data_IF_698911317624
#
_entry.id   IF_698911317624
#
_cell.length_a   1.000
_cell.length_b   1.000
_cell.length_c   1.000
_cell.angle_alpha   90.00
_cell.angle_beta   90.00
_cell.angle_gamma   90.00
#
_symmetry.space_group_name_H-M   'P 1'
#
loop_
_entity.id
_entity.type
_entity.pdbx_description
1 polymer ?
#
# COMPACT_ATOMS: atom_id res chain seq x y z
N UNK A 1 7.80 -28.46 -19.92
CA UNK A 1 6.23 -28.71 -20.35
C UNK A 1 5.48 -29.78 -18.84
N UNK A 2 4.22 -29.43 -19.23
CA UNK A 2 3.61 -30.23 -17.62
C UNK A 2 2.97 -31.24 -18.23
N UNK A 3 3.47 -32.56 -17.13
CA UNK A 3 3.11 -33.97 -17.12
C UNK A 3 1.71 -34.38 -18.18
N UNK A 4 0.55 -33.60 -18.04
CA UNK A 4 -0.03 -33.99 -18.39
C UNK A 4 -0.38 -33.59 -19.91
N UNK A 5 0.40 -32.25 -19.87
CA UNK A 5 0.33 -32.55 -21.56
C UNK A 5 1.51 -33.33 -23.03
N UNK A 6 2.39 -33.72 -21.52
CA UNK A 6 3.23 -34.80 -22.65
C UNK A 6 2.42 -36.10 -22.87
N UNK A 7 1.58 -36.72 -21.77
CA UNK A 7 0.87 -37.58 -22.03
C UNK A 7 -0.20 -37.52 -22.95
N UNK A 8 -0.88 -36.53 -22.82
CA UNK A 8 -1.93 -36.16 -24.34
C UNK A 8 -0.86 -36.41 -25.41
N UNK A 9 -0.04 -35.68 -25.83
CA UNK A 9 0.75 -35.78 -27.04
C UNK A 9 0.98 -37.36 -27.65
N UNK A 10 1.49 -37.65 -26.67
CA UNK A 10 1.79 -39.57 -26.70
C UNK A 10 0.43 -40.17 -27.14
N UNK A 11 -0.40 -40.00 -26.63
CA UNK A 11 -1.55 -40.43 -27.09
C UNK A 11 -1.93 -40.21 -28.27
N UNK A 12 -2.39 -39.22 -28.73
CA UNK A 12 -2.49 -38.52 -29.60
C UNK A 12 -1.64 -39.14 -30.89
N UNK A 13 -0.26 -39.38 -30.87
CA UNK A 13 0.75 -39.82 -31.33
C UNK A 13 0.10 -41.27 -31.80
N UNK A 14 0.11 -42.09 -30.89
CA UNK A 14 -0.65 -43.28 -30.94
C UNK A 14 -1.44 -43.51 -31.69
N UNK A 15 -2.49 -42.54 -31.08
CA UNK A 15 -3.94 -42.55 -32.45
C UNK A 15 -3.86 -42.22 -33.98
N UNK A 16 -2.70 -41.16 -34.29
CA UNK A 16 -2.39 -41.17 -35.80
C UNK A 16 -2.08 -41.63 -35.96
N UNK A 17 -1.03 -43.03 -35.48
CA UNK A 17 -0.74 -43.98 -36.20
C UNK A 17 -0.98 -45.47 -36.17
N UNK A 18 -2.60 -45.38 -35.35
CA UNK A 18 -3.03 -46.54 -35.64
C UNK A 18 -4.38 -45.96 -36.83
N UNK A 19 -4.56 -44.75 -36.97
CA UNK A 19 -5.90 -44.35 -37.82
C UNK A 19 -5.34 -44.14 -39.37
N UNK A 20 -4.34 -43.41 -39.36
CA UNK A 20 -3.46 -42.93 -40.32
C UNK A 20 -2.87 -44.05 -41.69
N UNK A 21 -3.21 -43.99 -42.75
CA UNK A 21 -2.49 -44.69 -44.00
C UNK A 21 -1.02 -44.80 -43.99
N UNK A 22 -0.14 -45.95 -44.34
CA UNK A 22 1.37 -45.21 -43.62
C UNK A 22 1.91 -44.44 -44.73
N UNK A 23 1.64 -44.05 -45.87
CA UNK A 23 1.91 -43.58 -46.97
C UNK A 23 1.51 -42.39 -46.42
N UNK A 24 0.81 -41.70 -45.44
CA UNK A 24 0.14 -40.25 -45.31
C UNK A 24 0.39 -39.79 -44.17
N UNK A 25 1.47 -40.93 -43.28
CA UNK A 25 1.50 -40.70 -41.50
C UNK A 25 2.44 -39.45 -41.44
N UNK A 26 3.84 -39.72 -42.19
CA UNK A 26 4.22 -38.50 -42.16
C UNK A 26 4.17 -37.31 -42.39
N UNK A 27 2.91 -37.13 -43.49
CA UNK A 27 2.92 -35.44 -43.71
C UNK A 27 1.61 -34.92 -42.43
N UNK A 28 0.62 -36.36 -42.04
CA UNK A 28 -0.01 -35.83 -41.24
C UNK A 28 0.57 -35.19 -39.82
N UNK A 29 1.46 -36.31 -39.34
CA UNK A 29 2.16 -35.70 -37.86
C UNK A 29 3.41 -34.49 -38.17
N UNK A 30 3.71 -34.34 -39.39
CA UNK A 30 4.68 -33.09 -39.92
C UNK A 30 3.66 -31.66 -39.66
N UNK A 31 2.20 -31.75 -39.78
CA UNK A 31 1.69 -30.78 -39.87
C UNK A 31 0.95 -30.47 -38.58
N UNK A 32 0.72 -31.99 -37.46
CA UNK A 32 0.43 -31.56 -35.93
C UNK A 32 1.51 -30.89 -34.89
N UNK A 33 2.41 -31.74 -35.46
CA UNK A 33 4.22 -30.94 -35.27
C UNK A 33 3.85 -29.43 -35.10
N UNK A 34 3.92 -28.87 -36.59
CA UNK A 34 3.70 -27.42 -37.07
C UNK A 34 2.55 -26.87 -35.90
N UNK A 35 1.41 -27.22 -36.12
CA UNK A 35 0.25 -26.53 -35.05
C UNK A 35 0.70 -26.83 -33.88
N UNK A 36 1.13 -27.77 -32.85
CA UNK A 36 1.97 -27.77 -31.93
C UNK A 36 2.60 -26.30 -31.25
N UNK A 37 3.69 -26.59 -31.95
CA UNK A 37 4.47 -25.75 -32.22
C UNK A 37 4.33 -23.91 -32.17
N UNK A 38 3.62 -23.50 -33.10
CA UNK A 38 2.33 -22.12 -33.48
C UNK A 38 1.87 -22.17 -32.16
N UNK A 39 0.98 -23.31 -31.50
CA UNK A 39 0.25 -23.10 -30.46
C UNK A 39 1.32 -22.85 -28.79
N UNK A 40 2.38 -23.28 -28.79
CA UNK A 40 3.30 -23.17 -28.07
C UNK A 40 3.93 -21.74 -28.28
N UNK A 41 4.54 -21.18 -29.49
CA UNK A 41 4.82 -19.98 -29.59
C UNK A 41 3.69 -19.14 -29.14
N UNK A 42 2.57 -19.16 -29.78
CA UNK A 42 1.49 -18.03 -29.63
C UNK A 42 1.18 -18.03 -27.96
N UNK A 43 1.42 -19.40 -27.37
CA UNK A 43 1.05 -18.83 -25.82
C UNK A 43 2.48 -18.43 -25.09
N UNK A 44 3.18 -18.60 -25.09
CA UNK A 44 4.71 -18.08 -24.90
C UNK A 44 4.68 -16.31 -25.44
N UNK A 45 4.07 -16.01 -26.48
CA UNK A 45 3.52 -14.74 -26.73
C UNK A 45 3.07 -13.85 -25.70
N UNK A 46 2.03 -14.75 -25.70
CA UNK A 46 0.61 -14.40 -24.70
C UNK A 46 1.26 -14.49 -22.98
N UNK A 47 2.27 -15.31 -22.95
CA UNK A 47 2.85 -15.03 -21.67
C UNK A 47 3.52 -13.84 -21.34
N UNK A 48 4.79 -13.81 -21.83
CA UNK A 48 5.38 -12.67 -22.58
C UNK A 48 4.50 -11.16 -22.23
N UNK A 49 3.36 -11.30 -23.01
CA UNK A 49 2.57 -9.51 -23.41
C UNK A 49 2.09 -9.69 -21.42
N UNK A 50 1.36 -10.68 -21.18
CA UNK A 50 0.94 -10.69 -19.53
C UNK A 50 2.12 -9.79 -18.90
N UNK A 51 2.64 -10.53 -18.69
CA UNK A 51 3.93 -9.70 -17.72
C UNK A 51 4.81 -8.98 -18.12
N UNK A 52 4.43 -8.59 -19.32
CA UNK A 52 5.15 -6.82 -19.72
C UNK A 52 4.33 -6.02 -19.48
N UNK A 53 2.73 -6.36 -19.86
CA UNK A 53 1.58 -5.73 -19.08
C UNK A 53 1.32 -5.53 -17.63
N UNK A 54 2.12 -6.40 -16.55
CA UNK A 54 1.95 -6.49 -15.35
C UNK A 54 3.06 -5.79 -15.01
N UNK A 55 3.98 -5.94 -15.37
CA UNK A 55 5.47 -5.02 -15.32
C UNK A 55 5.17 -3.49 -15.70
N UNK A 56 4.43 -3.27 -16.12
CA UNK A 56 3.89 -2.03 -16.76
C UNK A 56 2.72 -1.26 -15.52
N UNK A 57 2.07 -1.97 -15.33
CA UNK A 57 1.02 -1.11 -14.37
C UNK A 57 1.72 -1.32 -13.19
N UNK A 58 2.47 -2.21 -12.92
CA UNK A 58 3.19 -1.74 -11.25
C UNK A 58 4.20 -1.20 -11.60
N UNK A 59 4.46 -0.57 -12.60
CA UNK A 59 5.23 0.88 -12.69
C UNK A 59 4.78 1.82 -12.35
N UNK A 60 3.21 2.45 -13.14
CA UNK A 60 2.51 2.60 -13.49
C UNK A 60 2.05 3.09 -11.91
N UNK A 61 1.59 2.23 -10.84
CA UNK A 61 1.25 2.10 -10.01
C UNK A 61 2.78 3.12 -8.69
N UNK A 62 3.36 2.56 -9.02
CA UNK A 62 4.85 2.61 -8.22
C UNK A 62 4.89 4.70 -8.24
N UNK A 63 4.81 4.94 -9.27
CA UNK A 63 5.02 6.86 -10.09
C UNK A 63 3.90 7.04 -9.51
N UNK A 64 2.46 6.53 -9.52
CA UNK A 64 1.43 6.79 -9.06
C UNK A 64 1.66 7.48 -7.11
N UNK A 65 1.96 6.43 -6.54
CA UNK A 65 2.23 6.59 -5.06
C UNK A 65 3.77 7.71 -4.71
N UNK A 66 4.45 7.27 -5.53
CA UNK A 66 5.50 8.42 -5.31
C UNK A 66 5.18 9.77 -5.47
N UNK A 67 4.77 9.85 -6.08
CA UNK A 67 4.33 11.63 -6.59
C UNK A 67 2.88 11.91 -5.31
N UNK A 68 2.31 10.28 -5.19
CA UNK A 68 1.64 11.49 -3.94
C UNK A 68 2.55 11.58 -2.67
N UNK A 69 3.23 10.48 -2.50
CA UNK A 69 4.05 11.17 -1.13
C UNK A 69 5.20 12.17 -1.53
N UNK A 70 5.34 12.37 -2.65
CA UNK A 70 6.44 13.66 -2.72
C UNK A 70 5.58 15.06 -1.96
N UNK A 71 3.77 14.69 -2.53
CA UNK A 71 3.08 16.07 -2.40
C UNK A 71 2.72 16.13 -1.09
N UNK A 72 2.62 14.89 -0.36
CA UNK A 72 2.21 14.51 0.88
C UNK A 72 3.03 14.80 2.26
N UNK A 73 4.50 14.26 2.09
CA UNK A 73 5.25 14.04 3.06
C UNK A 73 6.59 14.75 2.90
N UNK A 74 7.06 15.59 3.68
CA UNK A 74 8.79 16.22 3.73
C UNK A 74 9.45 15.97 3.58
N UNK A 75 9.75 16.24 2.28
CA UNK A 75 11.22 15.43 2.02
C UNK A 75 12.69 16.21 2.80
N UNK A 76 13.23 15.87 4.45
CA UNK A 76 13.65 16.63 4.85
C UNK A 76 15.50 14.99 5.48
N UNK A 77 15.72 14.76 4.26
CA UNK A 77 16.88 13.65 4.51
C UNK A 77 15.99 12.22 4.71
N UNK A 78 14.91 12.05 5.57
CA UNK A 78 14.15 10.80 5.66
C UNK A 78 13.33 10.01 4.61
N UNK A 79 13.76 9.11 4.24
CA UNK A 79 12.85 8.31 3.18
C UNK A 79 11.18 8.29 4.25
N UNK A 80 10.18 8.02 3.23
CA UNK A 80 9.26 7.23 3.83
C UNK A 80 9.45 6.02 4.66
N UNK A 81 8.48 5.40 5.58
CA UNK A 81 8.50 4.11 5.92
C UNK A 81 7.82 3.45 5.09
N UNK A 82 8.19 1.85 4.74
CA UNK A 82 7.51 0.95 4.15
C UNK A 82 6.00 0.70 4.78
N UNK A 83 5.41 1.32 6.37
CA UNK A 83 4.40 1.87 6.44
C UNK A 83 3.53 2.85 5.52
N UNK A 84 4.11 3.71 5.57
CA UNK A 84 3.83 4.99 5.04
C UNK A 84 3.31 4.41 3.73
N UNK A 85 4.38 3.80 2.93
CA UNK A 85 4.07 3.59 1.41
C UNK A 85 3.08 2.74 1.30
N UNK A 86 2.47 1.54 2.18
CA UNK A 86 1.80 0.60 1.90
C UNK A 86 0.46 1.12 2.48
N UNK A 87 0.24 2.12 3.29
CA UNK A 87 -0.96 2.81 3.78
C UNK A 87 -1.53 3.62 2.30
N UNK A 88 -0.72 4.56 1.86
CA UNK A 88 -0.63 5.17 0.80
C UNK A 88 -1.15 4.35 -0.55
N UNK A 89 -0.78 3.47 -0.77
CA UNK A 89 -0.78 2.06 -1.95
C UNK A 89 -2.49 1.81 -1.59
N UNK A 90 -2.94 1.34 -0.31
CA UNK A 90 -3.88 0.85 0.13
C UNK A 90 -5.03 2.15 -0.40
N UNK A 91 -4.77 3.32 0.15
CA UNK A 91 -5.48 4.56 0.26
C UNK A 91 -5.52 5.51 -0.28
N UNK A 92 -5.23 5.66 -1.95
CA UNK A 92 -4.77 6.64 -3.03
C UNK A 92 -5.59 8.18 -2.87
N UNK A 93 -6.99 7.65 -3.27
CA UNK A 93 -8.14 8.12 -3.16
C UNK A 93 -8.04 9.29 -1.67
N UNK A 94 -8.09 8.69 -0.67
CA UNK A 94 -8.37 9.56 0.89
C UNK A 94 -6.66 10.02 0.75
N UNK A 95 -5.78 10.31 0.50
CA UNK A 95 -4.24 11.34 0.32
C UNK A 95 -4.43 11.64 -0.63
N UNK A 96 -4.74 11.83 -1.09
CA UNK A 96 -5.38 13.04 -2.75
C UNK A 96 -5.79 13.78 -2.08
N UNK A 97 -7.57 13.52 -1.44
CA UNK A 97 -8.22 14.75 -0.66
C UNK A 97 -7.85 15.19 0.34
N UNK A 98 -6.92 14.49 1.12
CA UNK A 98 -6.09 14.88 2.09
C UNK A 98 -5.29 16.40 1.56
N UNK A 99 -4.75 16.33 0.66
CA UNK A 99 -3.67 17.23 0.43
C UNK A 99 -4.65 18.52 -0.43
N UNK A 100 -5.60 17.93 -0.78
CA UNK A 100 -6.22 19.09 -1.87
C UNK A 100 -7.34 20.23 -0.18
N UNK A 101 -8.11 19.07 0.38
CA UNK A 101 -8.69 19.44 1.68
C UNK A 101 -8.62 19.88 2.78
N UNK A 102 -7.77 19.99 3.46
CA UNK A 102 -7.30 19.71 4.41
C UNK A 102 -5.86 19.93 4.69
N UNK A 103 -4.96 20.37 4.44
CA UNK A 103 -3.74 20.80 3.93
C UNK A 103 -3.83 22.30 3.67
N UNK A 104 -2.80 23.03 4.25
CA UNK A 104 -2.64 24.47 3.76
C UNK A 104 -1.82 24.57 2.99
N UNK A 105 -1.60 25.81 2.26
CA UNK A 105 -0.46 25.97 1.13
C UNK A 105 0.92 25.38 2.00
N UNK A 106 1.64 24.96 1.40
CA UNK A 106 3.04 24.65 2.13
C UNK A 106 2.87 23.85 3.30
N UNK A 107 1.43 23.09 3.66
CA UNK A 107 1.68 22.75 4.71
C UNK A 107 1.80 21.24 4.18
N UNK A 108 3.32 20.13 4.97
CA UNK A 108 3.72 18.70 4.34
C UNK A 108 3.64 18.37 5.96
N UNK A 109 3.10 17.05 5.50
CA UNK A 109 2.93 16.01 6.61
C UNK A 109 4.47 15.29 7.04
N UNK A 110 4.97 15.36 8.33
CA UNK A 110 6.41 15.02 8.82
C UNK A 110 6.22 13.18 8.57
N UNK A 111 4.94 12.57 9.02
CA UNK A 111 4.38 11.34 9.53
C UNK A 111 3.44 11.33 9.33
N UNK A 112 2.55 9.85 9.52
CA UNK A 112 1.75 9.96 10.17
C UNK A 112 1.06 8.43 10.36
N UNK A 113 0.18 8.15 11.15
CA UNK A 113 -0.69 6.85 11.79
C UNK A 113 -1.65 6.67 11.39
N UNK A 114 -2.00 5.75 11.59
CA UNK A 114 -3.56 5.22 11.40
C UNK A 114 -3.59 4.87 13.03
N UNK A 115 -5.15 5.24 13.93
CA UNK A 115 -5.26 5.04 14.91
C UNK A 115 -6.85 5.61 15.10
N UNK A 116 -7.14 4.99 16.46
CA UNK A 116 -8.78 5.59 16.53
C UNK A 116 -8.69 6.93 17.86
N UNK A 117 -9.39 7.71 17.63
CA UNK A 117 -9.53 8.76 18.66
C UNK A 117 -10.47 8.78 19.67
N UNK A 118 -9.75 8.37 20.74
CA UNK A 118 -10.68 8.84 21.97
C UNK A 118 -11.33 10.24 21.81
N UNK A 119 -12.65 10.39 21.75
CA UNK A 119 -12.99 12.01 22.04
C UNK A 119 -13.92 12.24 23.31
N UNK A 120 -14.17 10.84 23.57
CA UNK A 120 -15.45 10.71 24.20
C UNK A 120 -16.02 9.23 24.46
N UNK A 121 -16.38 8.91 25.95
CA UNK A 121 -16.77 7.51 25.90
C UNK A 121 -17.97 6.72 25.25
N UNK A 122 -18.47 7.55 24.13
CA UNK A 122 -19.93 6.90 23.53
C UNK A 122 -19.03 6.70 21.73
N UNK A 123 -17.78 7.09 21.93
CA UNK A 123 -17.57 7.32 20.06
C UNK A 123 -15.99 6.86 19.66
N UNK A 124 -15.75 6.03 19.48
CA UNK A 124 -14.86 5.56 18.70
C UNK A 124 -14.50 5.86 17.47
N UNK A 125 -13.99 6.74 17.02
CA UNK A 125 -13.58 7.18 15.55
C UNK A 125 -12.30 6.99 14.78
N UNK A 126 -11.91 6.48 14.34
CA UNK A 126 -11.01 5.97 13.41
C UNK A 126 -10.31 6.86 12.25
N UNK A 127 -9.00 7.05 12.08
CA UNK A 127 -8.50 7.90 11.07
C UNK A 127 -7.16 8.46 11.32
N UNK A 128 -6.65 9.21 10.94
CA UNK A 128 -5.07 9.50 10.90
C UNK A 128 -4.32 10.69 11.54
N UNK A 129 -3.93 10.17 13.09
CA UNK A 129 -2.79 11.25 13.14
C UNK A 129 -1.63 11.56 12.34
N UNK A 130 -2.01 13.09 11.58
CA UNK A 130 -0.54 13.39 11.53
C UNK A 130 0.15 14.64 11.37
N UNK A 131 1.20 14.64 12.23
CA UNK A 131 2.18 15.66 12.58
C UNK A 131 2.57 16.30 11.25
N UNK A 132 2.43 17.79 11.01
CA UNK A 132 2.46 18.13 9.99
C UNK A 132 3.86 19.13 10.21
N UNK A 133 4.33 19.84 9.54
CA UNK A 133 5.60 20.91 9.38
C UNK A 133 4.90 22.27 10.29
N UNK A 134 3.96 22.29 9.85
CA UNK A 134 2.78 23.82 10.98
C UNK A 134 2.53 23.09 12.30
N UNK A 135 1.57 21.83 12.07
CA UNK A 135 0.46 21.73 13.25
C UNK A 135 0.55 19.91 13.18
N UNK A 136 -0.87 19.58 13.97
CA UNK A 136 -0.53 18.08 14.35
C UNK A 136 -2.57 17.92 13.91
N UNK A 137 -2.34 17.23 12.92
CA UNK A 137 -4.18 17.13 12.37
C UNK A 137 -4.21 15.46 12.94
N UNK A 138 -6.02 15.48 13.20
CA UNK A 138 -6.09 14.17 12.91
C UNK A 138 -7.76 14.14 12.18
N UNK A 139 -7.72 13.44 11.73
CA UNK A 139 -8.56 13.24 10.60
C UNK A 139 -9.21 12.14 9.93
N UNK A 140 -10.38 11.50 10.29
CA UNK A 140 -10.93 10.51 9.66
C UNK A 140 -11.10 10.25 8.39
N UNK A 141 -11.13 8.99 7.63
CA UNK A 141 -11.47 8.62 6.79
C UNK A 141 -12.82 9.50 5.39
N UNK A 142 -13.62 9.71 6.08
CA UNK A 142 -14.69 10.63 5.39
C UNK A 142 -14.96 11.74 5.44
N UNK A 143 -13.78 12.35 6.30
CA UNK A 143 -13.45 14.06 6.88
C UNK A 143 -14.30 14.34 7.80
N UNK A 144 -15.22 13.95 8.13
CA UNK A 144 -16.22 13.95 8.80
C UNK A 144 -15.78 14.80 10.14
N UNK A 145 -14.72 14.36 10.00
CA UNK A 145 -14.11 14.65 11.83
C UNK A 145 -12.88 15.26 11.29
N UNK A 146 -12.62 16.33 11.53
CA UNK A 146 -10.73 16.89 11.07
C UNK A 146 -10.78 17.92 13.06
N UNK A 147 -9.42 17.53 13.79
CA UNK A 147 -9.27 18.03 14.58
C UNK A 147 -7.21 19.15 14.30
N UNK A 148 -7.36 20.09 15.03
CA UNK A 148 -5.91 20.39 14.76
C UNK A 148 -5.73 21.25 15.84
N UNK A 149 -3.88 20.37 16.02
CA UNK A 149 -3.91 20.79 17.85
C UNK A 149 -2.57 21.38 17.27
N UNK A 150 -2.25 22.84 17.96
CA UNK A 150 -1.49 23.17 17.80
C UNK A 150 0.03 23.01 18.75
N UNK A 151 1.37 23.27 18.43
CA UNK A 151 2.61 22.22 18.66
C UNK A 151 2.73 22.92 20.07
N UNK A 152 2.95 24.70 19.97
CA UNK A 152 3.12 25.06 21.47
C UNK A 152 2.11 24.64 22.45
N UNK A 153 0.99 24.18 22.45
CA UNK A 153 0.43 23.70 23.02
C UNK A 153 0.68 22.31 23.80
N UNK A 154 1.18 21.25 23.38
CA UNK A 154 1.92 20.44 23.49
C UNK A 154 2.49 20.45 24.92
N UNK A 155 2.79 19.72 25.80
CA UNK A 155 3.42 19.81 27.36
C UNK A 155 3.98 18.26 26.75
N UNK A 156 3.59 17.14 26.68
CA UNK A 156 4.42 15.80 26.68
C UNK A 156 3.93 14.65 25.83
N UNK A 157 4.48 13.81 25.32
CA UNK A 157 3.70 13.13 24.67
C UNK A 157 4.41 11.21 25.13
N UNK A 158 3.43 10.51 25.34
CA UNK A 158 3.97 9.05 26.37
C UNK A 158 2.96 8.04 25.20
N UNK A 159 4.13 7.32 24.87
CA UNK A 159 3.12 5.83 24.22
C UNK A 159 2.82 4.84 25.40
N UNK A 160 2.09 4.03 25.48
CA UNK A 160 1.33 2.74 26.20
C UNK A 160 1.51 1.72 25.32
N UNK A 161 1.33 0.31 26.15
CA UNK A 161 0.69 -0.65 25.73
C UNK A 161 -0.99 -1.16 26.25
N UNK A 162 -1.13 -1.38 24.88
CA UNK A 162 -3.00 -1.34 24.99
C UNK A 162 -3.66 -2.21 25.05
N UNK A 163 -3.24 -3.25 24.57
CA UNK A 163 -3.27 -4.99 24.19
C UNK A 163 -2.28 -5.56 23.84
N UNK A 164 -1.99 -7.31 24.37
CA UNK A 164 -1.35 -7.91 23.23
C UNK A 164 -0.27 -7.25 22.10
N UNK A 165 -0.86 -6.87 20.98
CA UNK A 165 -0.09 -6.17 19.86
C UNK A 165 -0.46 -4.62 19.77
N UNK A 166 -1.79 -4.11 20.43
CA UNK A 166 -2.32 -2.78 20.12
C UNK A 166 -1.01 -1.88 21.09
N UNK A 167 -1.01 -1.26 20.70
CA UNK A 167 0.11 0.17 21.77
C UNK A 167 -1.22 1.71 21.56
N UNK A 168 -1.13 2.20 22.53
CA UNK A 168 -1.57 4.01 22.36
C UNK A 168 -0.42 4.95 22.35
N UNK A 169 -1.21 5.95 21.69
CA UNK A 169 -0.54 7.59 22.63
C UNK A 169 -1.22 8.46 23.15
N UNK A 170 -0.45 8.89 23.97
CA UNK A 170 -1.29 9.61 24.96
C UNK A 170 -0.36 11.37 24.43
N UNK A 171 -0.85 12.58 24.33
CA UNK A 171 -0.60 13.48 24.20
C UNK A 171 -1.21 14.81 25.28
N UNK A 172 0.00 14.72 25.85
CA UNK A 172 -0.85 16.26 27.35
C UNK A 172 -0.96 17.36 26.10
N UNK A 173 -2.51 17.82 26.21
CA UNK A 173 -2.09 18.85 25.25
C UNK A 173 -3.34 20.33 26.08
N UNK A 174 -1.87 20.97 26.92
CA UNK A 174 -2.26 21.91 27.51
C UNK A 174 -2.83 21.70 29.32
N UNK A 175 -4.16 21.67 29.53
CA UNK A 175 -4.66 20.80 30.74
C UNK A 175 -5.24 19.38 30.48
N UNK A 176 -5.70 19.23 28.56
CA UNK A 176 -6.07 18.08 28.57
C UNK A 176 -5.43 16.84 28.28
N UNK A 177 -5.89 15.65 28.02
CA UNK A 177 -4.97 14.47 27.94
C UNK A 177 -5.86 14.10 26.39
N UNK A 178 -5.06 13.62 25.08
CA UNK A 178 -5.69 12.90 24.39
C UNK A 178 -5.20 11.87 24.05
N UNK A 179 -5.72 11.10 23.36
CA UNK A 179 -5.44 9.89 23.55
C UNK A 179 -6.05 8.92 21.86
N UNK A 180 -4.75 7.91 21.69
CA UNK A 180 -4.81 7.61 20.17
C UNK A 180 -4.58 6.04 20.18
N UNK A 181 -5.00 5.24 20.00
CA UNK A 181 -5.06 4.18 20.36
C UNK A 181 -4.91 2.83 19.01
N UNK A 182 -5.66 1.84 19.17
CA UNK A 182 -5.27 0.39 18.62
C UNK A 182 -4.52 0.16 17.05
N UNK A 183 -3.03 1.25 17.68
CA UNK A 183 -1.86 1.04 16.75
C UNK A 183 -0.89 -0.33 16.68
N UNK A 184 -0.79 -0.50 15.61
CA UNK A 184 -0.36 -2.14 15.72
C UNK A 184 1.19 -1.91 15.14
N UNK A 185 1.75 -0.40 14.62
CA UNK A 185 2.75 -0.25 13.92
C UNK A 185 3.77 0.55 15.27
N UNK A 186 4.77 -0.55 15.90
CA UNK A 186 5.29 0.53 16.98
C UNK A 186 6.60 1.38 16.59
N UNK A 187 7.02 1.21 15.17
CA UNK A 187 8.02 1.81 14.96
C UNK A 187 7.62 3.42 14.07
N UNK A 188 6.45 3.26 13.64
CA UNK A 188 5.83 4.14 13.06
C UNK A 188 5.12 5.23 14.13
N UNK A 189 4.59 4.23 15.36
CA UNK A 189 4.20 4.91 16.40
C UNK A 189 5.19 5.80 17.26
N UNK A 190 6.56 5.40 17.54
CA UNK A 190 7.45 5.59 18.02
C UNK A 190 8.40 7.17 17.83
N UNK A 191 7.97 7.19 15.76
CA UNK A 191 8.31 7.96 15.20
C UNK A 191 7.26 9.37 15.09
N UNK A 192 6.15 8.56 15.07
CA UNK A 192 4.93 10.06 15.04
C UNK A 192 5.10 10.65 16.75
N UNK A 193 5.41 10.13 17.33
CA UNK A 193 5.50 10.30 18.87
C UNK A 193 6.50 11.36 19.09
N UNK A 194 7.79 10.99 18.61
CA UNK A 194 9.13 11.95 18.81
C UNK A 194 8.87 13.34 17.85
N UNK A 195 8.27 13.26 16.76
CA UNK A 195 8.02 14.44 15.68
C UNK A 195 7.26 14.90 16.36
N UNK A 196 6.40 14.77 16.93
CA UNK A 196 5.11 15.96 17.90
C UNK A 196 6.65 16.12 18.92
N UNK A 197 7.13 15.72 19.70
CA UNK A 197 7.58 15.92 20.84
C UNK A 197 8.21 16.97 20.69
N UNK A 198 9.40 16.89 19.97
CA UNK A 198 10.16 17.58 19.29
C UNK A 198 9.95 19.09 18.44
N UNK A 199 9.11 19.02 17.70
CA UNK A 199 8.21 19.96 17.34
C UNK A 199 7.63 20.63 18.15
N UNK A 200 7.02 20.15 19.50
CA UNK A 200 6.80 21.08 20.40
C UNK A 200 7.11 21.75 21.36
N UNK A 201 8.86 21.15 21.04
CA UNK A 201 10.03 21.52 22.02
C UNK A 201 10.69 23.11 21.67
N UNK A 202 10.77 22.47 19.85
CA UNK A 202 11.72 23.79 19.27
C UNK A 202 10.69 25.09 18.60
N UNK A 203 9.72 25.56 19.22
CA UNK A 203 8.79 26.48 18.82
C UNK A 203 9.09 27.55 20.20
#
# INVERSE_FOLDING_TARGET
MNIYQTILYKVEDMLIKLFTKKEKYADVKAGIEQKRAEKEQTRLLKQQEKERLKREREEQERREIEAIIANLLEHNGQNYSPYEYNEIKRNKVFFRSLIQRVFEPNEKALAFIYCEYDKSSKKEIFGYLIPTNKRIIFVNKRFSVIQRFRYQTVRNVNWFKDGLLERGLKIQYGKRRLEFDEIFDQDQLIRVGNIILNKSRNI
#
